data_IF_272903010440
#
_entry.id   IF_272903010440
#
_cell.length_a   1.000
_cell.length_b   1.000
_cell.length_c   1.000
_cell.angle_alpha   90.00
_cell.angle_beta   90.00
_cell.angle_gamma   90.00
#
_symmetry.space_group_name_H-M   'P 1'
#
loop_
_entity.id
_entity.type
_entity.pdbx_description
1 polymer ?
#
# COMPACT_ATOMS: atom_id res chain seq x y z
N UNK A 1 12.53 -7.39 25.40
CA UNK A 1 10.79 -8.04 25.36
C UNK A 1 10.51 -6.69 24.30
N UNK A 2 10.16 -6.91 22.88
CA UNK A 2 9.33 -6.17 22.06
C UNK A 2 7.92 -5.86 22.24
N UNK A 3 7.76 -4.86 21.95
CA UNK A 3 6.00 -4.77 21.71
C UNK A 3 5.19 -5.47 20.75
N UNK A 4 6.28 -5.67 20.10
CA UNK A 4 5.02 -7.14 19.14
C UNK A 4 5.26 -8.83 19.74
N UNK A 5 6.34 -9.18 21.15
CA UNK A 5 5.80 -10.34 21.96
C UNK A 5 4.53 -9.52 22.94
N UNK A 6 4.57 -8.89 23.79
CA UNK A 6 3.12 -8.02 24.48
C UNK A 6 2.10 -8.00 23.98
N UNK A 7 1.94 -7.68 22.11
CA UNK A 7 0.14 -7.63 22.00
C UNK A 7 0.31 -9.46 21.24
N UNK A 8 1.77 -10.01 20.91
CA UNK A 8 1.50 -11.67 20.89
C UNK A 8 0.86 -12.10 22.38
N UNK A 9 1.58 -11.86 23.93
CA UNK A 9 1.03 -12.39 24.45
C UNK A 9 -0.29 -11.89 25.33
N UNK A 10 -0.50 -10.58 25.00
CA UNK A 10 -2.43 -10.65 25.13
C UNK A 10 -3.45 -10.49 24.47
N UNK A 11 -3.10 -10.99 22.71
CA UNK A 11 -4.23 -11.56 21.83
C UNK A 11 -4.94 -12.69 22.66
N UNK A 12 -6.08 -12.79 22.65
CA UNK A 12 -7.09 -13.46 22.90
C UNK A 12 -7.62 -14.19 21.64
N UNK A 13 -7.18 -15.23 21.51
CA UNK A 13 -8.52 -16.38 20.25
C UNK A 13 -10.09 -16.36 20.43
N UNK A 14 -10.46 -15.95 20.28
CA UNK A 14 -11.93 -15.68 20.04
C UNK A 14 -12.77 -15.96 18.48
N UNK A 15 -14.05 -15.71 18.57
CA UNK A 15 -14.72 -15.96 17.53
C UNK A 15 -15.04 -14.74 16.74
N UNK A 16 -14.38 -13.49 17.26
CA UNK A 16 -14.69 -12.04 16.64
C UNK A 16 -13.81 -11.85 14.97
N UNK A 17 -14.63 -11.57 13.83
CA UNK A 17 -13.96 -11.65 12.97
C UNK A 17 -13.73 -9.93 12.57
N UNK A 18 -12.10 -10.05 12.30
CA UNK A 18 -11.67 -8.79 11.32
C UNK A 18 -11.75 -8.39 9.78
N UNK A 19 -12.26 -7.26 9.26
CA UNK A 19 -11.78 -7.41 8.20
C UNK A 19 -11.15 -5.91 7.78
N UNK A 20 -10.22 -5.89 6.72
CA UNK A 20 -9.23 -5.00 6.37
C UNK A 20 -9.92 -4.53 4.46
N UNK A 21 -10.50 -3.28 5.14
CA UNK A 21 -10.70 -2.61 3.31
C UNK A 21 -9.70 -1.42 3.18
N UNK A 22 -8.88 -1.82 2.40
CA UNK A 22 -8.06 -0.97 1.86
C UNK A 22 -7.86 -0.47 0.58
N UNK A 23 -8.26 1.28 0.46
CA UNK A 23 -8.55 1.83 -0.98
C UNK A 23 -7.39 2.60 -1.37
N UNK A 24 -6.53 1.64 -1.87
CA UNK A 24 -5.13 2.47 -2.46
C UNK A 24 -5.34 3.26 -3.41
N UNK A 25 -3.91 4.29 -3.05
CA UNK A 25 -4.09 5.35 -4.18
C UNK A 25 -5.11 6.65 -3.97
N UNK A 26 -5.92 6.06 -2.97
CA UNK A 26 -7.05 7.50 -2.74
C UNK A 26 -6.72 8.92 -2.15
N UNK A 27 -5.37 8.99 -1.43
CA UNK A 27 -4.96 10.15 -0.96
C UNK A 27 -4.48 11.09 -2.13
N UNK A 28 -5.08 12.61 -2.54
CA UNK A 28 -4.11 13.26 -2.94
C UNK A 28 -4.49 14.45 -2.68
N UNK A 29 -3.65 15.70 -3.27
CA UNK A 29 -4.06 17.22 -2.43
C UNK A 29 -5.08 17.69 -3.21
N UNK A 30 -5.74 18.65 -2.62
CA UNK A 30 -7.34 19.75 -3.73
C UNK A 30 -6.41 20.55 -4.18
N UNK A 31 -6.83 20.59 -5.44
CA UNK A 31 -6.56 21.27 -6.68
C UNK A 31 -7.57 22.20 -6.81
N UNK A 32 -7.49 23.10 -7.80
CA UNK A 32 -8.45 23.86 -8.79
C UNK A 32 -9.14 22.94 -9.71
N UNK A 33 -8.56 21.93 -10.33
CA UNK A 33 -9.34 21.11 -10.88
C UNK A 33 -10.87 20.49 -10.68
N UNK A 34 -10.20 20.11 -8.72
CA UNK A 34 -11.41 19.71 -8.00
C UNK A 34 -12.33 20.54 -7.26
N UNK A 35 -12.18 21.95 -6.83
CA UNK A 35 -12.96 22.89 -6.85
C UNK A 35 -12.43 23.06 -5.43
N UNK A 36 -10.81 22.58 -5.26
CA UNK A 36 -10.07 22.80 -4.00
C UNK A 36 -10.38 21.60 -3.18
N UNK A 37 -11.27 20.35 -3.39
CA UNK A 37 -10.88 19.14 -2.72
C UNK A 37 -10.30 17.81 -2.90
N UNK A 38 -9.80 17.43 -1.62
CA UNK A 38 -9.13 16.25 -2.54
C UNK A 38 -9.91 14.71 -3.00
N UNK A 39 -9.57 14.11 -3.79
CA UNK A 39 -10.04 13.39 -4.47
C UNK A 39 -11.33 12.63 -3.26
N UNK A 40 -11.23 12.50 -1.91
CA UNK A 40 -12.10 11.77 -0.82
C UNK A 40 -13.41 12.97 -0.41
N UNK A 41 -12.59 14.00 -0.38
CA UNK A 41 -14.04 15.00 -0.21
C UNK A 41 -14.91 15.41 -1.69
N UNK A 42 -14.21 15.37 -2.92
CA UNK A 42 -14.99 15.55 -4.08
C UNK A 42 -16.02 14.17 -4.38
N UNK A 43 -15.33 12.99 -3.95
CA UNK A 43 -16.36 11.84 -3.80
C UNK A 43 -17.75 11.89 -3.23
N UNK A 44 -18.72 10.79 -3.62
CA UNK A 44 -19.81 10.57 -3.19
C UNK A 44 -19.32 9.51 -2.48
N UNK A 45 -19.29 9.54 -1.01
CA UNK A 45 -18.92 7.69 -0.43
C UNK A 45 -20.45 8.34 0.78
N UNK A 46 -21.75 8.19 1.06
CA UNK A 46 -22.29 7.85 1.84
C UNK A 46 -22.28 7.04 3.23
N UNK A 47 -22.16 5.78 2.71
CA UNK A 47 -21.73 4.55 3.25
C UNK A 47 -20.62 5.09 4.26
N UNK A 48 -19.82 5.33 3.61
CA UNK A 48 -18.08 5.06 4.17
C UNK A 48 -18.33 6.48 5.55
N UNK A 49 -18.95 7.75 4.90
CA UNK A 49 -19.20 9.01 5.85
C UNK A 49 -20.10 8.58 6.35
N UNK A 50 -21.56 7.32 6.41
CA UNK A 50 -21.65 6.96 8.16
C UNK A 50 -21.42 6.36 8.59
N UNK A 51 -20.07 5.41 8.44
CA UNK A 51 -19.28 5.03 8.90
C UNK A 51 -18.59 5.46 9.99
N UNK A 52 -18.14 6.47 9.31
CA UNK A 52 -16.88 7.25 9.71
C UNK A 52 -17.50 8.49 10.95
N UNK A 53 -18.37 8.46 10.99
CA UNK A 53 -19.15 9.24 11.60
C UNK A 53 -19.28 8.36 12.61
N UNK A 54 -19.63 6.97 13.10
CA UNK A 54 -20.01 6.18 13.73
C UNK A 54 -18.67 5.33 14.59
N UNK A 55 -17.44 6.19 14.17
CA UNK A 55 -16.52 4.73 13.95
C UNK A 55 -15.55 5.94 14.53
N UNK A 56 -14.01 5.12 15.31
CA UNK A 56 -13.47 5.87 15.86
C UNK A 56 -12.16 6.48 14.67
N UNK A 57 -11.52 7.02 14.23
CA UNK A 57 -10.44 7.24 13.10
C UNK A 57 -9.11 7.83 13.99
N UNK A 58 -8.63 7.49 12.87
CA UNK A 58 -6.88 7.44 13.28
C UNK A 58 -6.21 8.05 11.97
N UNK A 59 -4.83 8.28 11.95
CA UNK A 59 -4.18 8.36 11.06
C UNK A 59 -2.38 7.26 11.04
N UNK A 60 -2.06 7.11 10.13
CA UNK A 60 -1.21 5.78 9.65
C UNK A 60 0.19 6.03 9.52
N UNK A 61 1.08 6.45 9.93
CA UNK A 61 2.39 6.31 8.86
C UNK A 61 3.16 5.64 8.67
N UNK A 62 2.98 5.06 7.27
CA UNK A 62 2.90 3.47 6.85
C UNK A 62 4.76 2.94 6.55
N UNK A 63 5.23 4.37 7.08
CA UNK A 63 7.05 4.09 7.09
C UNK A 63 7.23 5.17 7.97
N UNK A 64 7.49 6.30 7.83
CA UNK A 64 8.44 7.15 8.40
C UNK A 64 7.68 8.52 7.93
N UNK A 65 8.02 9.51 8.81
CA UNK A 65 8.08 10.73 8.21
C UNK A 65 8.83 11.64 7.32
N UNK A 66 8.03 12.01 5.94
CA UNK A 66 8.76 12.38 5.75
C UNK A 66 9.22 11.33 4.20
N UNK A 67 9.20 10.33 4.61
CA UNK A 67 9.20 8.83 3.57
C UNK A 67 7.81 9.22 2.80
N UNK A 68 7.77 8.60 1.24
CA UNK A 68 7.02 8.63 0.53
C UNK A 68 6.63 6.78 0.30
N UNK A 69 6.04 5.81 0.99
CA UNK A 69 6.28 4.18 1.11
C UNK A 69 5.45 4.22 -0.18
N UNK A 70 6.66 3.38 -0.87
CA UNK A 70 6.18 2.24 -1.70
C UNK A 70 5.87 1.35 -1.62
N UNK A 71 5.13 0.36 -2.72
CA UNK A 71 4.27 -0.71 -2.41
C UNK A 71 4.59 -1.77 -1.26
N UNK A 72 5.56 -1.76 -1.32
CA UNK A 72 6.21 -3.29 -0.32
C UNK A 72 6.32 -2.58 1.19
N UNK A 73 6.80 -1.15 1.46
CA UNK A 73 6.67 -0.41 2.70
C UNK A 73 5.54 -0.16 3.02
N UNK A 74 4.69 0.26 2.37
CA UNK A 74 3.50 0.30 2.59
C UNK A 74 2.69 -0.21 3.52
N UNK A 75 3.16 -1.45 2.38
CA UNK A 75 1.96 -2.95 2.58
C UNK A 75 2.76 -3.42 4.50
N UNK A 76 3.95 -3.60 4.39
CA UNK A 76 4.71 -3.37 5.78
C UNK A 76 4.27 -2.78 6.93
N UNK A 77 4.34 -1.72 6.85
CA UNK A 77 3.50 -0.59 7.62
C UNK A 77 2.06 -0.66 8.13
N UNK A 78 1.53 -1.56 6.87
CA UNK A 78 0.16 -1.43 7.36
C UNK A 78 -0.46 -3.33 7.82
N UNK A 79 0.56 -3.75 8.17
CA UNK A 79 0.77 -5.11 8.41
C UNK A 79 1.75 -5.06 10.50
N UNK A 80 2.04 -4.10 10.47
CA UNK A 80 2.48 -3.83 11.54
C UNK A 80 4.10 -4.13 11.83
N UNK A 81 4.89 -4.17 10.52
CA UNK A 81 6.23 -4.27 10.68
C UNK A 81 6.81 -3.44 10.21
N UNK A 82 8.02 -2.71 10.83
CA UNK A 82 8.45 -1.82 10.93
C UNK A 82 9.91 -1.60 9.39
N UNK A 83 9.07 -1.18 8.08
CA UNK A 83 9.61 -1.03 6.68
C UNK A 83 11.06 -0.65 6.87
N UNK A 84 11.33 0.04 7.76
CA UNK A 84 12.79 0.49 7.64
C UNK A 84 14.06 -0.59 8.59
N UNK A 85 13.61 -1.07 9.17
CA UNK A 85 14.25 -2.79 9.97
C UNK A 85 13.88 -3.64 8.42
N UNK A 86 13.00 -3.88 8.15
CA UNK A 86 12.64 -5.24 6.75
C UNK A 86 12.66 -4.13 5.62
N UNK A 87 13.72 -3.89 4.68
CA UNK A 87 14.19 -3.53 3.37
C UNK A 87 13.37 -5.08 2.48
N UNK A 88 12.01 -5.32 1.89
CA UNK A 88 11.56 -5.57 1.03
C UNK A 88 11.59 -5.25 -0.69
N UNK A 89 12.38 -5.90 -1.67
CA UNK A 89 12.21 -5.00 -2.58
C UNK A 89 10.79 -5.52 -3.53
N UNK A 90 10.17 -4.60 -4.66
CA UNK A 90 9.28 -5.45 -4.99
C UNK A 90 9.50 -6.60 -5.92
N UNK A 91 10.48 -6.77 -6.49
CA UNK A 91 10.69 -8.11 -7.02
C UNK A 91 10.50 -9.31 -6.36
N UNK A 92 11.01 -9.06 -5.02
CA UNK A 92 10.72 -10.60 -4.03
C UNK A 92 9.31 -10.74 -4.16
N UNK A 93 8.31 -9.33 -3.42
CA UNK A 93 7.32 -9.48 -2.85
C UNK A 93 6.54 -10.23 -4.21
N UNK A 94 6.58 -9.78 -5.38
CA UNK A 94 5.82 -10.37 -6.37
C UNK A 94 6.05 -11.26 -6.60
N UNK A 95 7.23 -11.93 -7.14
CA UNK A 95 7.59 -12.98 -6.89
C UNK A 95 7.36 -14.96 -5.57
N UNK A 96 7.42 -14.01 -4.51
CA UNK A 96 6.58 -14.61 -3.56
C UNK A 96 5.11 -14.54 -3.93
N UNK A 97 4.61 -13.44 -4.55
CA UNK A 97 2.88 -13.68 -4.37
C UNK A 97 2.65 -14.60 -5.57
N UNK A 98 3.70 -14.74 -6.57
CA UNK A 98 2.80 -15.31 -8.03
C UNK A 98 3.72 -16.75 -7.31
N UNK A 99 3.81 -17.41 -5.95
CA UNK A 99 4.37 -18.55 -5.47
C UNK A 99 5.78 -19.23 -6.16
N UNK A 100 6.75 -18.43 -6.51
CA UNK A 100 8.28 -18.31 -6.58
C UNK A 100 9.23 -18.95 -5.75
N UNK A 101 9.58 -19.85 -5.40
CA UNK A 101 10.36 -20.21 -4.36
C UNK A 101 11.91 -19.16 -4.54
N UNK A 102 12.21 -18.72 -3.79
CA UNK A 102 13.53 -17.91 -4.03
C UNK A 102 14.28 -18.12 -3.18
N UNK A 103 16.00 -18.36 -3.51
CA UNK A 103 16.49 -18.78 -2.77
C UNK A 103 17.74 -17.99 -2.06
N UNK A 104 18.65 -18.12 -1.48
CA UNK A 104 19.86 -16.66 -0.88
C UNK A 104 20.69 -16.67 -1.89
N UNK A 105 20.99 -15.37 -2.88
CA UNK A 105 21.35 -14.77 -4.12
C UNK A 105 20.61 -14.81 -4.60
N UNK A 106 19.35 -15.28 -5.35
CA UNK A 106 18.60 -14.79 -6.36
C UNK A 106 18.53 -13.08 -6.31
N UNK A 107 17.94 -13.23 -7.75
CA UNK A 107 17.83 -11.44 -7.53
C UNK A 107 16.64 -11.29 -8.37
N UNK A 108 15.50 -10.88 -7.81
CA UNK A 108 14.03 -10.39 -8.74
C UNK A 108 13.95 -9.57 -9.07
N UNK A 109 13.56 -9.38 -10.08
CA UNK A 109 13.43 -7.98 -10.78
C UNK A 109 11.99 -8.57 -10.97
N UNK A 110 10.90 -6.62 -11.30
CA UNK A 110 9.88 -6.56 -11.43
C UNK A 110 10.06 -5.75 -12.75
N UNK A 111 9.41 -5.64 -13.91
CA UNK A 111 9.66 -5.21 -15.07
C UNK A 111 8.07 -5.32 -15.65
N UNK A 112 7.55 -3.95 -16.34
CA UNK A 112 6.78 -3.19 -16.96
C UNK A 112 6.93 -3.51 -18.95
N UNK A 113 5.80 -4.24 -19.36
CA UNK A 113 5.55 -3.41 -20.82
C UNK A 113 5.43 -2.00 -20.81
N UNK A 114 6.17 -1.31 -21.96
CA UNK A 114 5.91 -0.49 -22.43
C UNK A 114 5.60 -0.34 -23.63
N UNK A 115 5.49 0.69 -24.71
CA UNK A 115 4.80 1.63 -25.83
C UNK A 115 6.21 2.53 -26.53
N UNK A 116 6.54 2.46 -27.34
CA UNK A 116 7.39 3.12 -27.92
C UNK A 116 6.87 3.68 -29.50
N UNK A 117 7.38 4.88 -29.51
CA UNK A 117 7.15 5.38 -30.72
C UNK A 117 8.16 5.36 -31.69
N UNK A 118 8.34 5.51 -33.43
CA UNK A 118 8.90 4.81 -34.13
C UNK A 118 10.82 5.50 -33.57
N UNK A 119 11.04 6.18 -32.77
CA UNK A 119 12.09 6.84 -32.43
C UNK A 119 12.46 5.86 -31.41
N UNK A 120 11.73 5.28 -31.04
CA UNK A 120 12.28 4.38 -29.59
C UNK A 120 11.78 5.08 -28.43
N UNK A 121 11.04 6.16 -28.43
CA UNK A 121 10.89 6.89 -26.59
C UNK A 121 9.43 6.32 -26.48
N UNK A 122 9.68 6.11 -25.11
CA UNK A 122 8.49 5.51 -24.35
C UNK A 122 7.41 6.35 -24.53
N UNK A 123 6.11 6.00 -24.85
CA UNK A 123 4.72 6.78 -25.44
C UNK A 123 4.08 6.45 -24.04
N UNK A 124 3.95 4.76 -23.64
CA UNK A 124 3.08 4.66 -22.37
C UNK A 124 3.94 3.77 -21.81
N UNK A 125 4.63 3.59 -20.63
CA UNK A 125 4.99 2.97 -19.41
C UNK A 125 4.45 1.99 -18.91
N UNK A 126 3.42 1.65 -19.55
CA UNK A 126 2.43 0.58 -19.11
C UNK A 126 1.68 -0.45 -19.55
N UNK A 127 1.72 0.23 -21.30
CA UNK A 127 1.49 -1.08 -22.43
C UNK A 127 -0.15 -0.52 -22.36
N UNK A 128 -0.91 0.10 -21.62
CA UNK A 128 -2.38 0.02 -22.10
C UNK A 128 -2.86 -0.45 -20.71
N UNK A 129 -2.07 -0.46 -19.47
CA UNK A 129 -1.86 -1.81 -18.21
C UNK A 129 -2.58 -3.13 -18.66
N UNK A 130 -1.70 -3.74 -19.66
CA UNK A 130 -2.04 -5.16 -19.74
C UNK A 130 -1.33 -5.88 -18.57
#
# INVERSE_FOLDING_TARGET
MSIDSIYSDLTLKNGAKMALLVMDGLGDIATAATDYKTPLEAASTPNLDALAKDSAQGRLIPAAHGITPGSGPGHLGLFGYDPMEVEVGRGVIEALGLGLELQPGDVAARANFCTLDADGLVTDRRAGRI
#
